data_IF_290399455612
#
_entry.id   IF_290399455612
#
_cell.length_a   1.000
_cell.length_b   1.000
_cell.length_c   1.000
_cell.angle_alpha   90.00
_cell.angle_beta   90.00
_cell.angle_gamma   90.00
#
_symmetry.space_group_name_H-M   'P 1'
#
loop_
_entity.id
_entity.type
_entity.pdbx_description
1 polymer ?
#
# COMPACT_ATOMS: atom_id res chain seq x y z
N UNK A 1 -1.28 7.05 16.17
CA UNK A 1 -0.68 5.47 16.04
C UNK A 1 -1.00 5.51 14.24
N UNK A 2 0.46 5.02 14.07
CA UNK A 2 0.69 5.03 12.49
C UNK A 2 0.24 3.52 11.27
N UNK A 3 -0.23 4.12 10.61
CA UNK A 3 -0.18 2.81 9.54
C UNK A 3 0.91 1.46 9.22
N UNK A 4 2.34 1.85 9.97
CA UNK A 4 3.73 1.48 9.95
C UNK A 4 3.36 1.19 11.38
N UNK A 5 2.91 1.00 12.46
CA UNK A 5 2.74 0.20 13.85
C UNK A 5 1.99 -0.59 13.94
N UNK A 6 1.06 -0.60 13.42
CA UNK A 6 -0.05 -1.77 13.13
C UNK A 6 0.12 -2.71 11.98
N UNK A 7 0.28 -1.96 10.72
CA UNK A 7 0.82 -3.05 9.37
C UNK A 7 1.97 -3.28 9.38
N UNK A 8 2.16 -4.29 8.79
CA UNK A 8 3.78 -4.50 7.59
C UNK A 8 3.34 -4.43 6.47
N UNK A 9 4.17 -3.26 6.40
CA UNK A 9 3.81 -2.53 4.42
C UNK A 9 5.30 -3.13 4.15
N UNK A 10 4.98 -3.82 2.80
CA UNK A 10 6.17 -4.29 2.21
C UNK A 10 6.43 -3.29 1.56
N UNK A 11 7.48 -3.88 0.42
CA UNK A 11 8.32 -3.33 -0.93
C UNK A 11 7.38 -3.33 -2.06
N UNK A 12 7.52 -2.25 -2.63
CA UNK A 12 6.51 -2.29 -4.16
C UNK A 12 7.05 -3.19 -5.08
N UNK A 13 6.35 -4.26 -5.01
CA UNK A 13 6.21 -5.12 -6.30
C UNK A 13 6.25 -5.03 -7.80
N UNK A 14 6.84 -4.34 -8.53
CA UNK A 14 6.84 -4.10 -9.83
C UNK A 14 6.15 -5.24 -10.31
N UNK A 15 5.12 -5.46 -11.39
CA UNK A 15 4.47 -5.78 -12.06
C UNK A 15 5.49 -6.45 -13.34
N UNK A 16 5.79 -7.95 -13.59
CA UNK A 16 6.67 -8.09 -14.64
C UNK A 16 6.58 -8.44 -16.08
N UNK A 17 5.85 -6.84 -16.26
CA UNK A 17 5.66 -6.87 -17.81
C UNK A 17 7.23 -7.08 -18.41
N UNK A 18 7.19 -7.56 -19.90
CA UNK A 18 8.44 -8.65 -20.66
C UNK A 18 8.81 -7.27 -20.97
N UNK A 19 9.37 -6.39 -20.63
CA UNK A 19 10.20 -5.20 -21.46
C UNK A 19 11.45 -5.25 -20.47
N UNK A 20 12.59 -5.93 -19.82
CA UNK A 20 14.00 -6.10 -19.67
C UNK A 20 14.50 -4.64 -19.11
N UNK A 21 13.77 -4.01 -18.49
CA UNK A 21 14.20 -2.42 -17.92
C UNK A 21 13.47 -2.63 -16.20
N UNK A 22 13.92 -3.58 -15.19
CA UNK A 22 13.41 -3.43 -14.16
C UNK A 22 13.73 -2.39 -13.22
N UNK A 23 13.21 -1.11 -13.54
CA UNK A 23 13.13 0.29 -13.23
C UNK A 23 12.66 0.14 -10.96
N UNK A 24 13.47 -0.23 -10.20
CA UNK A 24 13.15 -0.31 -8.95
C UNK A 24 11.82 1.26 -8.38
N UNK A 25 10.89 0.65 -8.92
CA UNK A 25 9.79 1.80 -8.10
C UNK A 25 10.29 2.38 -6.84
N UNK A 26 9.81 3.69 -7.07
CA UNK A 26 10.86 4.11 -5.02
C UNK A 26 9.44 4.48 -4.50
N UNK A 27 9.50 4.64 -3.17
CA UNK A 27 7.89 4.41 -2.81
C UNK A 27 7.61 6.05 -2.67
N UNK A 28 8.10 6.80 -3.29
CA UNK A 28 7.59 8.39 -3.31
C UNK A 28 7.71 8.79 -4.55
N UNK A 29 7.64 7.59 -5.75
CA UNK A 29 7.81 8.09 -7.22
C UNK A 29 6.10 7.09 -7.52
N UNK A 30 5.50 6.46 -6.89
CA UNK A 30 4.48 6.01 -6.83
C UNK A 30 2.75 5.88 -6.01
N UNK A 31 2.11 6.52 -6.55
CA UNK A 31 1.30 6.59 -5.71
C UNK A 31 -0.02 5.45 -5.66
N UNK A 32 -0.87 5.46 -4.70
CA UNK A 32 -1.85 4.26 -4.56
C UNK A 32 -2.88 4.85 -5.49
N UNK A 33 -3.61 4.18 -6.76
CA UNK A 33 -4.60 4.21 -7.69
C UNK A 33 -5.56 3.39 -6.78
N UNK A 34 -5.35 1.83 -6.15
CA UNK A 34 -6.42 1.02 -6.28
C UNK A 34 -6.00 0.25 -4.49
N UNK A 35 -7.03 -0.58 -4.39
CA UNK A 35 -6.64 -1.56 -2.74
C UNK A 35 -7.52 -2.63 -3.14
N UNK A 36 -7.05 -3.37 -2.55
CA UNK A 36 -7.74 -5.22 -2.72
C UNK A 36 -7.57 -6.04 -1.50
N UNK A 37 -8.67 -6.41 -0.78
CA UNK A 37 -8.67 -7.32 -0.02
C UNK A 37 -8.14 -8.83 -0.29
N UNK A 38 -6.89 -9.11 -0.10
CA UNK A 38 -6.78 -10.69 -0.42
C UNK A 38 -6.75 -11.43 1.34
N UNK A 39 -7.72 -12.45 1.40
CA UNK A 39 -7.67 -12.83 2.98
C UNK A 39 -7.69 -12.42 4.13
N UNK A 40 -6.32 -12.02 4.04
CA UNK A 40 -5.74 -11.38 5.42
C UNK A 40 -4.94 -10.29 4.86
N UNK A 41 -4.57 -10.08 3.56
CA UNK A 41 -3.27 -9.12 2.90
C UNK A 41 -4.43 -7.79 2.23
N UNK A 42 -4.31 -6.87 2.58
CA UNK A 42 -4.51 -5.63 1.72
C UNK A 42 -2.96 -5.21 0.72
N UNK A 43 -3.57 -5.52 -0.80
CA UNK A 43 -2.77 -5.18 -1.58
C UNK A 43 -3.27 -3.93 -2.25
N UNK A 44 -2.24 -2.99 -2.05
CA UNK A 44 -2.01 -1.41 -2.51
C UNK A 44 -2.19 -1.59 -4.11
N UNK A 45 -2.58 -1.02 -5.14
CA UNK A 45 -1.71 -0.96 -6.49
C UNK A 45 -0.92 0.41 -6.80
N UNK A 46 0.22 0.22 -7.18
CA UNK A 46 1.03 1.57 -6.95
C UNK A 46 0.78 1.76 -8.56
N UNK A 47 1.02 3.37 -8.96
CA UNK A 47 0.98 3.96 -10.14
C UNK A 47 2.31 4.64 -10.38
N UNK A 48 3.33 5.03 -11.21
CA UNK A 48 4.14 6.23 -11.38
C UNK A 48 3.67 6.71 -12.43
N UNK A 49 3.40 8.21 -12.17
CA UNK A 49 2.81 8.87 -12.90
C UNK A 49 3.45 9.44 -14.18
N UNK A 50 4.87 8.98 -13.97
CA UNK A 50 5.93 9.90 -15.40
C UNK A 50 6.03 8.88 -16.34
N UNK A 51 5.85 7.41 -15.99
CA UNK A 51 5.64 6.25 -17.33
C UNK A 51 4.39 5.23 -17.17
N UNK A 52 3.97 5.35 -16.40
CA UNK A 52 2.67 5.01 -16.33
C UNK A 52 2.89 3.22 -15.72
N UNK A 53 4.15 3.19 -14.63
CA UNK A 53 4.73 2.09 -14.28
C UNK A 53 3.76 1.42 -13.44
N UNK A 54 3.66 -0.19 -13.35
CA UNK A 54 2.75 -0.63 -12.09
C UNK A 54 3.31 -1.47 -11.19
N UNK A 55 2.89 -1.43 -10.06
CA UNK A 55 3.23 -2.34 -9.12
C UNK A 55 2.29 -2.88 -7.84
N UNK A 56 2.64 -3.93 -7.23
CA UNK A 56 1.39 -3.89 -6.08
C UNK A 56 2.56 -3.71 -4.44
N UNK A 57 1.97 -3.47 -3.87
CA UNK A 57 2.24 -3.00 -2.16
C UNK A 57 1.68 -4.04 -1.52
N UNK A 58 1.91 -4.97 -0.72
CA UNK A 58 1.65 -5.98 -0.04
C UNK A 58 1.57 -5.54 1.21
N UNK A 59 0.29 -5.15 2.23
CA UNK A 59 -0.43 -4.58 3.52
C UNK A 59 -0.68 -5.49 4.22
N UNK A 60 0.12 -6.28 5.58
CA UNK A 60 -0.26 -7.46 6.25
C UNK A 60 -0.42 -6.29 7.57
N UNK A 61 -1.76 -6.97 8.53
CA UNK A 61 -1.76 -6.40 9.82
C UNK A 61 -0.74 -7.48 10.67
N UNK A 62 0.08 -7.42 11.37
CA UNK A 62 1.02 -7.35 12.53
C UNK A 62 0.48 -8.41 13.52
N UNK A 63 0.99 -9.84 13.63
CA UNK A 63 0.39 -11.19 14.74
C UNK A 63 -0.06 -10.33 15.77
N UNK A 64 0.87 -9.20 16.40
CA UNK A 64 0.35 -8.35 17.83
C UNK A 64 -0.70 -7.99 17.60
N UNK A 65 -1.46 -7.23 16.61
CA UNK A 65 -2.28 -6.78 16.44
C UNK A 65 -3.54 -7.39 15.62
N UNK A 66 -3.63 -9.03 15.78
CA UNK A 66 -4.62 -9.39 15.05
C UNK A 66 -6.04 -9.10 15.17
N UNK A 67 -6.56 -8.75 16.35
CA UNK A 67 -7.82 -8.27 16.89
C UNK A 67 -7.73 -6.64 16.92
N UNK A 68 -6.99 -6.13 15.75
CA UNK A 68 -7.35 -4.63 15.42
C UNK A 68 -8.37 -4.88 13.87
N UNK A 69 -8.16 -6.01 13.79
CA UNK A 69 -8.93 -6.36 12.29
C UNK A 69 -9.87 -5.27 11.82
N UNK A 70 -11.12 -4.88 12.63
CA UNK A 70 -11.65 -3.36 12.03
C UNK A 70 -10.97 -2.82 11.30
N UNK A 71 -9.71 -2.15 11.76
CA UNK A 71 -8.92 -1.25 10.99
C UNK A 71 -8.36 -1.35 9.76
N UNK A 72 -8.18 -2.90 9.47
CA UNK A 72 -7.92 -3.19 8.00
C UNK A 72 -9.65 -3.07 7.23
N UNK A 73 -10.91 -3.02 7.84
CA UNK A 73 -11.72 -2.92 6.94
C UNK A 73 -11.93 -1.43 7.09
N UNK A 74 -11.50 -0.49 7.82
CA UNK A 74 -11.51 1.14 7.23
C UNK A 74 -10.50 1.52 6.27
N UNK A 75 -9.41 1.00 6.52
CA UNK A 75 -8.00 0.94 5.54
C UNK A 75 -8.72 0.72 4.00
N UNK A 76 -9.86 -0.38 3.85
CA UNK A 76 -10.10 -0.87 2.92
C UNK A 76 -11.64 0.02 2.28
N UNK A 77 -12.34 0.65 3.05
CA UNK A 77 -13.08 1.79 3.07
C UNK A 77 -12.54 3.25 2.69
N UNK A 78 -11.27 3.32 3.36
CA UNK A 78 -10.82 5.06 2.70
C UNK A 78 -10.71 5.25 1.43
N UNK A 79 -10.94 6.43 1.21
CA UNK A 79 -10.57 7.40 0.57
C UNK A 79 -9.66 8.11 0.68
N UNK A 80 -9.09 8.49 1.64
CA UNK A 80 -7.70 9.18 1.95
C UNK A 80 -6.63 8.67 1.63
N UNK A 81 -6.72 7.52 1.04
CA UNK A 81 -5.43 6.64 0.74
C UNK A 81 -4.99 6.55 -0.60
N UNK A 82 -6.15 7.01 -1.56
CA UNK A 82 -5.57 7.14 -2.87
C UNK A 82 -4.95 8.51 -3.19
N UNK A 83 -4.08 8.31 -4.32
CA UNK A 83 -3.42 9.55 -4.44
C UNK A 83 -2.06 9.40 -3.24
N UNK A 84 -1.90 8.57 -2.43
CA UNK A 84 -0.97 9.19 -1.51
C UNK A 84 0.52 8.33 -2.17
N UNK A 85 1.34 8.49 -1.66
CA UNK A 85 2.92 8.04 -1.80
C UNK A 85 2.74 6.81 -1.13
N UNK A 86 3.71 5.74 -0.89
CA UNK A 86 4.04 4.67 -0.01
C UNK A 86 4.42 5.14 1.17
N UNK A 87 5.28 6.16 1.48
CA UNK A 87 5.85 6.85 2.48
C UNK A 87 5.14 7.44 3.26
N UNK A 88 4.30 8.63 2.22
CA UNK A 88 2.55 9.33 3.03
C UNK A 88 2.07 8.05 3.92
N UNK A 89 1.33 7.23 3.03
CA UNK A 89 0.45 5.95 3.10
C UNK A 89 1.10 5.31 4.80
N UNK A 90 3.12 5.09 4.87
CA UNK A 90 3.23 4.33 6.11
C UNK A 90 3.25 5.75 7.34
N UNK A 91 2.98 6.73 6.86
CA UNK A 91 3.28 7.63 7.86
C UNK A 91 1.69 8.47 8.43
N UNK A 92 0.81 7.67 7.31
CA UNK A 92 -0.47 8.28 8.27
C UNK A 92 -1.26 7.64 9.01
N UNK A 93 -1.84 8.58 9.93
CA UNK A 93 -2.99 8.46 11.07
C UNK A 93 -4.03 7.49 10.82
N UNK A 94 -4.00 6.51 11.76
CA UNK A 94 -5.49 5.53 11.60
C UNK A 94 -6.34 6.07 12.02
N UNK A 95 -6.32 7.40 12.49
CA UNK A 95 -7.25 8.25 12.75
C UNK A 95 -8.10 8.92 11.54
N UNK A 96 -6.97 9.00 10.65
CA UNK A 96 -7.48 9.54 9.27
C UNK A 96 -7.99 8.46 8.47
N UNK A 97 -8.13 7.28 8.70
CA UNK A 97 -8.59 6.20 7.78
C UNK A 97 -10.37 6.67 7.14
#
# INVERSE_FOLDING_TARGET
>A
MQIKDIFTVGEIMEWEDKDKKIKVLDGDDCKITGKMLNRHQIILHMQREIDGSEGNVFVKLKDDHEKDFPVSKSLLASKNIIGLTLNEFKNLDIEKL
#
